data_IF_100683697199
#
_entry.id   IF_100683697199
#
_cell.length_a   1.000
_cell.length_b   1.000
_cell.length_c   1.000
_cell.angle_alpha   90.00
_cell.angle_beta   90.00
_cell.angle_gamma   90.00
#
_symmetry.space_group_name_H-M   'P 1'
#
loop_
_entity.id
_entity.type
_entity.pdbx_description
1 polymer ?
#
# COMPACT_ATOMS: atom_id res chain seq x y z
N UNK A 1 -31.31 5.52 5.51
CA UNK A 1 -30.95 6.01 4.87
C UNK A 1 -29.21 5.39 4.60
N UNK A 2 -29.21 5.25 3.56
CA UNK A 2 -27.54 3.82 2.87
C UNK A 2 -26.65 4.37 3.78
N UNK A 3 -26.21 3.48 4.20
CA UNK A 3 -24.71 3.39 5.04
C UNK A 3 -24.01 4.32 3.91
N UNK A 4 -22.98 4.70 4.76
CA UNK A 4 -22.10 5.32 3.66
C UNK A 4 -20.61 4.54 3.74
N UNK A 5 -19.65 4.32 2.69
CA UNK A 5 -18.77 3.23 2.49
C UNK A 5 -17.67 3.57 3.26
N UNK A 6 -17.71 5.40 3.56
CA UNK A 6 -16.36 5.80 4.65
C UNK A 6 -16.88 6.52 5.37
N UNK A 7 -15.98 6.93 6.12
CA UNK A 7 -16.09 8.24 7.50
C UNK A 7 -15.60 9.46 6.70
N UNK A 8 -15.05 9.99 5.64
CA UNK A 8 -15.13 11.11 4.97
C UNK A 8 -16.42 12.23 5.31
N UNK A 9 -15.95 13.56 5.73
CA UNK A 9 -16.83 14.27 5.78
C UNK A 9 -17.50 14.65 4.01
N UNK A 10 -18.20 15.45 4.28
CA UNK A 10 -18.88 15.71 2.52
C UNK A 10 -17.51 16.32 2.21
N UNK A 11 -16.83 17.49 2.21
CA UNK A 11 -15.82 18.45 1.61
C UNK A 11 -14.70 17.04 2.05
N UNK A 12 -14.55 16.29 2.39
CA UNK A 12 -13.16 15.61 2.05
C UNK A 12 -13.42 14.38 0.41
N UNK A 13 -14.94 13.77 0.73
CA UNK A 13 -15.33 13.59 -0.36
C UNK A 13 -15.12 14.26 -1.83
N UNK A 14 -16.15 15.57 -1.58
CA UNK A 14 -16.06 16.14 -2.78
C UNK A 14 -14.25 16.29 -3.30
N UNK A 15 -13.31 16.91 -2.37
CA UNK A 15 -12.14 16.72 -2.81
C UNK A 15 -11.52 15.43 -3.10
N UNK A 16 -11.64 13.92 -2.68
CA UNK A 16 -11.35 12.60 -3.04
C UNK A 16 -11.74 12.44 -4.42
N UNK A 17 -13.04 12.85 -4.77
CA UNK A 17 -13.47 12.90 -6.20
C UNK A 17 -13.19 13.69 -7.35
N UNK A 18 -11.87 14.84 -7.37
CA UNK A 18 -11.46 15.23 -8.04
C UNK A 18 -10.68 14.24 -9.28
N UNK A 19 -10.70 14.14 -10.64
CA UNK A 19 -9.80 13.36 -11.69
C UNK A 19 -8.72 13.51 -11.42
N UNK A 20 -7.88 14.77 -10.80
CA UNK A 20 -6.94 14.64 -10.82
C UNK A 20 -6.11 15.17 -9.10
N UNK A 21 -5.37 14.85 -8.55
CA UNK A 21 -4.97 14.62 -7.20
C UNK A 21 -3.29 15.40 -7.26
N UNK A 22 -3.19 16.88 -6.69
CA UNK A 22 -2.27 17.50 -7.08
C UNK A 22 -1.42 17.62 -5.87
N UNK A 23 -1.61 17.15 -4.67
CA UNK A 23 -1.42 16.91 -3.12
C UNK A 23 -0.76 15.64 -2.98
N UNK A 24 -0.89 14.69 -3.40
CA UNK A 24 0.06 12.93 -3.62
C UNK A 24 1.49 13.73 -3.89
N UNK A 25 2.47 13.28 -3.26
CA UNK A 25 3.55 13.70 -3.19
C UNK A 25 4.58 12.14 -2.95
N UNK A 26 5.34 12.34 -3.05
CA UNK A 26 6.45 11.31 -2.51
C UNK A 26 6.88 11.70 -1.42
N UNK A 27 7.69 11.18 -0.02
CA UNK A 27 8.34 11.50 0.88
C UNK A 27 9.62 11.88 0.41
N UNK A 28 10.57 12.25 1.41
CA UNK A 28 11.87 11.90 1.15
C UNK A 28 12.71 10.81 1.63
N UNK A 29 12.18 10.04 1.97
CA UNK A 29 12.51 8.66 2.22
C UNK A 29 12.23 7.92 1.67
N UNK A 30 10.77 8.12 0.53
CA UNK A 30 10.44 7.46 -0.72
C UNK A 30 10.88 7.66 -1.86
N UNK A 31 11.59 9.11 -1.89
CA UNK A 31 12.78 9.58 -3.10
C UNK A 31 14.01 8.68 -3.11
N UNK A 32 14.26 8.54 -1.82
CA UNK A 32 15.62 8.20 -1.33
C UNK A 32 15.38 6.71 -1.85
N UNK A 33 14.69 5.96 -1.76
CA UNK A 33 14.17 4.87 -1.97
C UNK A 33 14.58 3.95 -3.69
N UNK A 34 15.87 3.18 -3.97
CA UNK A 34 16.08 2.81 -5.47
C UNK A 34 15.09 1.82 -6.00
N UNK A 35 13.67 2.16 -5.49
CA UNK A 35 12.75 1.06 -6.15
C UNK A 35 12.16 2.35 -7.78
N UNK A 36 12.24 1.50 -8.46
CA UNK A 36 12.23 1.56 -10.00
C UNK A 36 10.93 2.37 -10.50
N UNK A 37 10.01 1.68 -9.47
CA UNK A 37 8.26 2.15 -9.35
C UNK A 37 7.41 2.34 -8.57
N UNK A 38 8.37 2.89 -7.55
CA UNK A 38 7.38 3.23 -5.87
C UNK A 38 6.21 4.00 -6.23
N UNK A 39 5.33 3.40 -5.61
CA UNK A 39 3.83 4.05 -5.81
C UNK A 39 3.61 4.39 -4.19
N UNK A 40 3.32 5.81 -4.04
CA UNK A 40 3.61 6.32 -3.30
C UNK A 40 2.63 5.91 -1.58
N UNK A 41 3.25 5.95 -0.59
CA UNK A 41 2.45 5.93 0.55
C UNK A 41 0.91 6.58 0.55
N UNK A 42 1.24 8.09 0.41
CA UNK A 42 0.07 9.25 0.50
C UNK A 42 -1.05 9.01 -0.43
N UNK A 43 -0.87 8.60 -1.61
CA UNK A 43 -1.77 7.59 -2.73
C UNK A 43 -2.44 6.73 -1.87
N UNK A 44 -1.73 5.58 -1.42
CA UNK A 44 -2.69 4.71 -1.06
C UNK A 44 -3.54 5.11 0.34
N UNK A 45 -2.64 5.73 1.41
CA UNK A 45 -3.76 5.96 2.40
C UNK A 45 -5.11 6.63 1.76
N UNK A 46 -5.49 7.61 0.45
CA UNK A 46 -5.84 8.32 0.28
C UNK A 46 -6.76 7.37 -0.56
N UNK A 47 -6.87 6.26 -1.43
CA UNK A 47 -7.24 5.09 -1.37
C UNK A 47 -8.32 4.19 -0.59
N UNK A 48 -7.13 3.80 0.32
CA UNK A 48 -8.08 3.08 1.87
C UNK A 48 -9.15 3.59 2.45
N UNK A 49 -8.89 5.36 2.42
CA UNK A 49 -9.72 6.26 3.40
C UNK A 49 -11.19 6.20 2.41
N UNK A 50 -10.89 6.49 1.36
CA UNK A 50 -12.41 6.18 -0.31
C UNK A 50 -13.03 5.17 0.35
N UNK A 51 -12.51 4.21 0.47
CA UNK A 51 -12.96 2.81 -0.21
C UNK A 51 -12.84 1.94 1.06
N UNK A 52 -12.64 2.42 2.52
CA UNK A 52 -12.75 1.50 3.60
C UNK A 52 -13.38 2.41 4.74
N UNK A 53 -14.05 2.08 5.48
CA UNK A 53 -14.29 2.47 6.84
C UNK A 53 -13.95 1.99 7.94
N UNK A 54 -14.03 0.95 8.28
CA UNK A 54 -13.92 0.73 9.93
C UNK A 54 -12.05 0.23 9.67
N UNK A 55 -11.48 0.36 10.93
CA UNK A 55 -10.54 -0.39 11.49
C UNK A 55 -10.78 -2.11 11.44
N UNK A 56 -9.60 -2.30 10.97
CA UNK A 56 -9.39 -4.23 10.70
C UNK A 56 -9.97 -4.95 9.74
N UNK A 57 -10.21 -3.66 8.42
CA UNK A 57 -10.66 -3.59 7.10
C UNK A 57 -9.28 -4.64 6.49
N UNK A 58 -9.50 -5.29 5.78
CA UNK A 58 -8.13 -6.08 5.29
C UNK A 58 -7.50 -5.24 3.82
N UNK A 59 -6.66 -5.01 3.39
CA UNK A 59 -6.18 -4.53 2.61
C UNK A 59 -4.83 -5.35 1.93
N UNK A 60 -5.35 -5.55 0.20
CA UNK A 60 -4.89 -6.79 -0.25
C UNK A 60 -3.56 -5.98 -1.04
N UNK A 61 -2.22 -5.78 -1.55
CA UNK A 61 -1.53 -5.80 -2.35
C UNK A 61 -0.73 -6.82 -3.16
N UNK A 62 -1.26 -7.34 -4.14
CA UNK A 62 -1.08 -8.69 -5.42
C UNK A 62 0.60 -8.65 -5.67
N UNK A 63 1.00 -6.97 -5.72
CA UNK A 63 2.02 -6.92 -6.52
C UNK A 63 3.18 -5.57 -5.19
N UNK A 64 3.23 -6.04 -4.39
CA UNK A 64 3.87 -5.52 -2.70
C UNK A 64 4.98 -4.33 -3.22
N UNK A 65 5.98 -4.66 -3.87
CA UNK A 65 6.81 -4.12 -3.87
C UNK A 65 7.96 -3.45 -3.07
N UNK A 66 8.15 -2.77 -2.22
CA UNK A 66 8.66 -2.48 -1.34
C UNK A 66 7.57 -1.76 -0.04
N UNK A 67 6.16 -2.37 -0.44
CA UNK A 67 5.54 -1.86 0.86
C UNK A 67 4.65 -1.06 0.98
N UNK A 68 4.45 -0.11 0.53
CA UNK A 68 3.82 1.25 0.68
C UNK A 68 2.17 1.76 1.11
N UNK A 69 1.64 0.38 0.15
CA UNK A 69 0.31 0.24 0.56
C UNK A 69 0.37 -0.44 1.89
N UNK A 70 0.77 -1.33 2.41
CA UNK A 70 0.50 -1.75 3.87
C UNK A 70 1.24 -1.01 4.84
N UNK A 71 2.05 0.32 4.46
CA UNK A 71 2.30 1.38 5.54
C UNK A 71 1.47 1.97 5.73
N UNK A 72 0.36 1.95 4.61
CA UNK A 72 -0.68 3.15 4.85
C UNK A 72 -1.53 2.25 5.79
N UNK A 73 -1.78 1.13 4.72
CA UNK A 73 -2.47 0.48 5.60
C UNK A 73 -2.79 0.42 7.06
N UNK A 74 -1.13 0.00 7.38
CA UNK A 74 -1.21 0.15 9.11
C UNK A 74 -1.24 1.64 10.12
N UNK A 75 -0.76 2.91 9.41
CA UNK A 75 -1.18 4.09 9.67
C UNK A 75 -2.74 4.20 9.69
N UNK A 76 -3.24 3.52 8.91
CA UNK A 76 -4.74 3.66 9.11
C UNK A 76 -5.60 2.42 10.38
N UNK A 77 -4.88 2.05 11.06
CA UNK A 77 -5.56 0.96 11.70
C UNK A 77 -6.25 -0.17 10.83
N UNK A 78 -5.55 -0.41 9.28
CA UNK A 78 -6.20 -1.60 8.84
C UNK A 78 -5.04 -3.12 8.47
N UNK A 79 -5.78 -4.23 8.40
CA UNK A 79 -4.81 -5.34 7.99
C UNK A 79 -4.23 -4.76 6.80
N UNK A 80 -2.88 -5.59 6.55
CA UNK A 80 -2.58 -5.58 5.52
C UNK A 80 -2.26 -7.29 5.13
N UNK A 81 -1.92 -7.64 3.47
CA UNK A 81 -1.54 -8.90 2.98
C UNK A 81 -1.19 -8.34 1.72
N UNK A 82 0.15 -8.20 1.68
CA UNK A 82 1.11 -8.05 0.22
C UNK A 82 1.29 -9.05 -0.20
N UNK A 83 2.01 -9.64 -1.26
CA UNK A 83 2.51 -10.26 -2.22
C UNK A 83 3.27 -9.75 -3.11
N UNK A 84 4.46 -10.76 -2.67
CA UNK A 84 5.88 -9.62 -3.46
C UNK A 84 6.44 -11.16 -4.63
N UNK A 85 6.88 -11.07 -5.81
CA UNK A 85 7.88 -12.20 -6.53
C UNK A 85 9.11 -12.25 -5.46
N UNK A 86 9.99 -10.77 -5.94
CA UNK A 86 11.15 -10.59 -5.76
C UNK A 86 11.34 -10.81 -3.58
N UNK A 87 11.91 -11.79 -3.63
CA UNK A 87 12.58 -11.73 -1.82
C UNK A 87 13.07 -10.66 -1.55
N UNK A 88 14.16 -10.14 -2.28
CA UNK A 88 14.81 -8.72 -1.77
C UNK A 88 13.77 -7.52 -1.34
N UNK A 89 13.12 -7.47 -2.33
CA UNK A 89 11.78 -6.10 -1.82
C UNK A 89 10.47 -6.94 -1.01
N UNK A 90 10.84 -7.71 -0.87
CA UNK A 90 9.46 -8.49 0.28
C UNK A 90 10.27 -8.11 1.71
N UNK A 91 11.35 -8.87 1.85
CA UNK A 91 12.50 -8.58 2.81
C UNK A 91 12.21 -6.86 3.56
N UNK A 92 13.24 -6.06 2.38
CA UNK A 92 12.99 -4.50 2.47
C UNK A 92 11.26 -4.04 2.75
N UNK A 93 10.10 -4.99 2.36
CA UNK A 93 9.02 -4.08 2.91
C UNK A 93 9.27 -4.39 4.25
N UNK A 94 8.84 -5.91 4.48
CA UNK A 94 8.73 -6.29 6.07
C UNK A 94 9.70 -5.39 7.14
N UNK A 95 11.12 -4.74 6.74
CA UNK A 95 11.96 -4.22 7.30
C UNK A 95 11.34 -2.89 7.52
N UNK A 96 10.86 -2.29 6.18
CA UNK A 96 10.16 -0.67 6.62
C UNK A 96 9.22 -0.89 7.57
N UNK A 97 8.28 -1.76 6.75
CA UNK A 97 6.61 -2.03 8.03
C UNK A 97 6.89 -2.19 9.33
N UNK A 98 7.65 -3.03 9.92
CA UNK A 98 8.09 -3.40 11.03
C UNK A 98 8.50 -1.83 11.85
N UNK A 99 9.60 -1.14 11.17
CA UNK A 99 9.77 0.05 12.05
C UNK A 99 8.68 1.16 11.89
N UNK A 100 7.64 1.10 10.94
CA UNK A 100 6.81 1.83 10.75
C UNK A 100 5.49 1.43 12.06
N UNK A 101 4.97 0.39 11.90
CA UNK A 101 4.50 -0.22 12.90
C UNK A 101 4.78 0.09 14.44
N UNK A 102 6.50 0.05 14.59
CA UNK A 102 6.95 0.30 16.30
C UNK A 102 6.54 1.85 15.96
N UNK A 103 6.92 2.77 15.54
CA UNK A 103 6.67 4.40 15.19
C UNK A 103 4.74 4.20 15.88
N UNK A 104 4.01 3.54 15.18
CA UNK A 104 2.76 3.82 15.07
C UNK A 104 2.34 3.52 17.05
N UNK A 105 2.85 2.42 17.39
CA UNK A 105 2.80 1.80 18.24
C UNK A 105 3.31 2.68 19.90
N UNK A 106 4.28 3.41 19.84
CA UNK A 106 4.82 4.32 20.49
C UNK A 106 3.86 5.71 20.39
N UNK A 107 3.31 6.42 19.44
CA UNK A 107 2.02 7.17 19.31
C UNK A 107 1.44 6.50 20.27
N UNK A 108 0.67 5.67 20.62
CA UNK A 108 -0.72 5.00 20.70
C UNK A 108 -1.62 4.75 20.16
N UNK A 109 -1.09 4.43 18.59
CA UNK A 109 -1.92 4.05 17.55
C UNK A 109 -2.29 2.81 17.47
N UNK A 110 -3.52 2.16 17.26
CA UNK A 110 -4.01 0.97 16.99
C UNK A 110 -3.22 0.27 15.45
N UNK A 111 -2.65 -0.82 15.80
CA UNK A 111 -1.60 -1.54 14.24
C UNK A 111 -1.85 -2.70 14.12
N UNK A 112 -2.26 -2.86 13.15
CA UNK A 112 -2.42 -4.58 12.63
C UNK A 112 -0.84 -5.38 12.27
N UNK A 113 -0.15 -6.71 12.42
CA UNK A 113 0.94 -7.01 12.04
C UNK A 113 0.78 -7.58 10.75
N UNK A 114 1.00 -6.69 9.14
CA UNK A 114 0.41 -7.69 8.09
C UNK A 114 1.56 -9.10 8.01
N UNK A 115 0.57 -9.64 6.68
CA UNK A 115 0.82 -10.53 6.29
C UNK A 115 1.66 -10.72 4.97
N UNK A 116 2.72 -11.30 4.65
CA UNK A 116 3.98 -10.77 3.48
C UNK A 116 4.09 -12.24 2.89
N UNK A 117 3.33 -13.14 1.67
CA UNK A 117 3.96 -13.48 1.16
C UNK A 117 4.55 -13.04 -0.19
N UNK A 118 6.31 -14.22 0.12
CA UNK A 118 6.84 -14.28 -1.14
C UNK A 118 6.08 -15.29 -2.34
N UNK A 119 6.42 -14.94 -3.58
CA UNK A 119 5.77 -15.74 -4.47
C UNK A 119 5.15 -15.31 -5.91
N UNK A 120 4.93 -15.81 -6.67
CA UNK A 120 3.76 -15.50 -7.59
C UNK A 120 2.62 -15.48 -7.25
N UNK A 121 2.00 -14.09 -6.92
CA UNK A 121 0.56 -13.06 -6.89
C UNK A 121 -0.54 -14.33 -7.31
N UNK A 122 -0.48 -15.06 -8.60
CA UNK A 122 -1.34 -15.70 -9.14
C UNK A 122 -1.89 -17.44 -8.39
N UNK A 123 -0.54 -17.57 -7.88
CA UNK A 123 -0.47 -18.86 -6.72
C UNK A 123 -0.94 -18.23 -5.59
N UNK A 124 -0.58 -17.50 -4.72
CA UNK A 124 -0.78 -17.07 -3.52
C UNK A 124 -1.80 -16.95 -3.10
N UNK A 125 -2.58 -16.39 -4.25
CA UNK A 125 -4.03 -15.93 -4.13
C UNK A 125 -5.03 -16.62 -3.59
N UNK A 126 -4.28 -17.59 -4.77
CA UNK A 126 -5.56 -18.85 -4.43
C UNK A 126 -5.42 -19.83 -3.24
N UNK A 127 -4.82 -19.12 -2.26
CA UNK A 127 -4.45 -19.79 -1.01
C UNK A 127 -5.03 -18.72 0.40
N UNK A 128 -5.84 -17.29 -0.36
CA UNK A 128 -6.30 -16.48 0.25
C UNK A 128 -8.13 -17.30 0.93
N UNK A 129 -8.38 -16.85 2.14
CA UNK A 129 -9.48 -17.37 2.67
C UNK A 129 -10.57 -16.30 1.60
N UNK A 130 -11.75 -17.41 1.33
CA UNK A 130 -12.60 -16.04 -0.18
C UNK A 130 -13.29 -15.21 1.03
N UNK A 131 -13.91 -14.17 0.24
CA UNK A 131 -14.46 -13.08 1.15
C UNK A 131 -13.59 -12.76 2.41
N UNK A 132 -12.20 -12.48 2.56
CA UNK A 132 -11.40 -11.73 3.30
C UNK A 132 -10.48 -10.62 3.19
N UNK A 133 -10.99 -10.00 1.99
CA UNK A 133 -10.50 -9.09 1.25
C UNK A 133 -11.51 -8.02 1.27
N UNK A 134 -11.01 -7.25 1.86
CA UNK A 134 -12.23 -6.01 1.79
C UNK A 134 -11.71 -4.61 0.65
N UNK A 135 -10.60 -4.65 0.40
CA UNK A 135 -9.87 -3.78 -0.60
C UNK A 135 -8.80 -4.32 -1.12
N UNK A 136 -8.62 -4.19 -2.45
CA UNK A 136 -7.26 -4.54 -3.36
C UNK A 136 -6.98 -3.39 -4.10
N UNK A 137 -5.89 -2.89 -3.64
CA UNK A 137 -4.94 -1.79 -4.23
C UNK A 137 -3.43 -2.16 -4.76
N UNK A 138 -3.21 -1.84 -5.84
CA UNK A 138 -1.89 -2.16 -6.35
C UNK A 138 -1.47 -1.73 -7.73
N UNK A 139 0.38 -1.66 -7.95
CA UNK A 139 0.61 -0.88 -9.25
C UNK A 139 1.03 -2.08 -9.42
N UNK A 140 0.52 -2.63 -10.98
CA UNK A 140 1.39 -3.75 -10.94
C UNK A 140 2.41 -3.53 -12.27
N UNK A 141 3.47 -3.97 -12.50
CA UNK A 141 5.01 -3.83 -13.13
C UNK A 141 4.33 -3.64 -14.67
N UNK A 142 4.97 -2.51 -14.96
CA UNK A 142 4.89 -2.06 -16.59
C UNK A 142 5.90 -2.85 -17.26
N UNK A 143 5.04 -3.90 -18.61
CA UNK A 143 5.94 -4.57 -19.45
C UNK A 143 7.51 -5.25 -18.41
N UNK A 144 8.12 -4.68 -19.68
CA UNK A 144 9.58 -4.98 -19.33
C UNK A 144 10.63 -4.15 -17.97
N UNK A 145 9.91 -3.35 -17.47
CA UNK A 145 10.08 -1.95 -17.20
C UNK A 145 11.33 -2.42 -15.93
N UNK A 146 11.42 -3.65 -15.25
CA UNK A 146 12.38 -3.79 -14.26
C UNK A 146 13.60 -4.67 -14.24
N UNK A 147 13.68 -4.74 -15.73
CA UNK A 147 14.68 -5.44 -16.99
C UNK A 147 15.63 -4.50 -17.47
N UNK A 148 15.31 -3.30 -17.24
CA UNK A 148 16.22 -2.31 -18.33
C UNK A 148 16.64 -1.32 -17.42
N UNK A 149 17.81 -1.25 -17.57
CA UNK A 149 19.10 -1.08 -17.63
C UNK A 149 18.26 1.01 -17.55
N UNK A 150 18.15 1.44 -16.69
CA UNK A 150 18.02 3.12 -16.99
C UNK A 150 19.41 3.70 -17.23
N UNK A 151 18.81 3.99 -18.87
CA UNK A 151 20.64 5.03 -19.04
C UNK A 151 20.31 6.67 -18.89
N UNK A 152 19.97 7.05 -17.71
CA UNK A 152 19.60 8.30 -17.07
C UNK A 152 20.37 8.46 -16.43
N UNK A 153 21.71 8.23 -16.07
CA UNK A 153 22.47 8.11 -15.15
C UNK A 153 23.25 8.60 -15.93
N UNK A 154 23.02 9.69 -16.78
CA UNK A 154 24.53 10.16 -17.61
C UNK A 154 24.11 11.79 -17.97
N UNK A 155 23.88 12.51 -17.69
CA UNK A 155 24.40 13.86 -17.49
C UNK A 155 24.22 14.74 -16.40
#
# INVERSE_FOLDING_TARGET
MAERMNNLTGKEWLQSSFTIWRDVVKTPEERATKHPALFPQELAEKLIRIYTKDEGETILDPFLGIGSTLLAAASLGRRGVGIELNESFANLAENRIKGHITRLKAQGSKTFSPKIYVGDSREVTKRLKPASIDLAITSPPYWDILNQKRTSDGK
#
